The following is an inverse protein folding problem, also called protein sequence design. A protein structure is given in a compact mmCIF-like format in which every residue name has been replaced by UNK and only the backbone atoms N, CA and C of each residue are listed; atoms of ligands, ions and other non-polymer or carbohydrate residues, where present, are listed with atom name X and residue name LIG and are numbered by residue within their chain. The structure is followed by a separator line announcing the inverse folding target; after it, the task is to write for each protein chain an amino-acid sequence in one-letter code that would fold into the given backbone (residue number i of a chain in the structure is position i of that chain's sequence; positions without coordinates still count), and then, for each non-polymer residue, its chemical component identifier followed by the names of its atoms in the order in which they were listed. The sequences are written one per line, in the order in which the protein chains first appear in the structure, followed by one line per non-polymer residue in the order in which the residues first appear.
data_IF_343172959302
#
_entry.id   IF_343172959302
#
_cell.length_a   1.000
_cell.length_b   1.000
_cell.length_c   1.000
_cell.angle_alpha   90.00
_cell.angle_beta   90.00
_cell.angle_gamma   90.00
#
_symmetry.space_group_name_H-M   'P 1'
#
loop_
_entity.id
_entity.type
_entity.pdbx_description
1 polymer ?
#
# COMPACT_ATOMS: atom_id res chain seq x y z
N UNK A 1 28.57 -24.28 -0.49
CA UNK A 1 29.99 -23.76 -2.00
C UNK A 1 30.00 -23.32 -2.11
N UNK A 2 31.28 -22.48 -2.36
CA UNK A 2 31.69 -21.54 -3.22
C UNK A 2 32.57 -21.76 -4.10
N UNK A 3 32.51 -20.88 -5.05
CA UNK A 3 33.32 -22.15 -6.75
C UNK A 3 35.06 -21.33 -6.03
N UNK A 4 36.14 -22.38 -6.44
CA UNK A 4 37.38 -21.82 -6.15
C UNK A 4 37.56 -20.73 -6.88
N UNK A 5 36.99 -19.86 -7.99
CA UNK A 5 37.36 -18.87 -8.78
C UNK A 5 37.49 -17.35 -8.19
N UNK A 6 39.08 -16.99 -9.67
CA UNK A 6 39.51 -15.58 -8.75
C UNK A 6 38.42 -14.42 -8.86
N UNK A 7 38.55 -13.36 -8.76
CA UNK A 7 38.15 -12.24 -8.67
C UNK A 7 38.09 -12.21 -10.79
N UNK A 8 39.23 -12.35 -11.18
CA UNK A 8 39.35 -12.00 -12.69
C UNK A 8 38.32 -13.28 -13.61
N UNK A 9 38.00 -14.34 -12.94
CA UNK A 9 38.12 -15.51 -13.85
C UNK A 9 36.22 -15.56 -13.31
N UNK A 10 35.38 -14.88 -12.19
CA UNK A 10 34.66 -14.32 -12.00
C UNK A 10 34.20 -12.92 -12.59
N UNK A 11 34.91 -12.42 -13.00
CA UNK A 11 34.29 -11.22 -13.77
C UNK A 11 34.25 -11.40 -15.59
N UNK A 12 34.81 -12.37 -15.82
CA UNK A 12 34.95 -12.96 -17.63
C UNK A 12 33.44 -13.99 -17.35
N UNK A 13 33.32 -15.06 -16.29
CA UNK A 13 32.73 -15.60 -16.28
C UNK A 13 31.24 -14.98 -16.33
N UNK A 14 30.66 -13.81 -15.40
CA UNK A 14 29.92 -13.20 -15.49
C UNK A 14 29.40 -12.36 -16.32
N UNK A 15 30.74 -11.94 -17.16
CA UNK A 15 30.05 -11.23 -18.80
C UNK A 15 29.61 -12.36 -19.66
N UNK A 16 30.43 -13.48 -19.79
CA UNK A 16 29.79 -14.26 -20.92
C UNK A 16 28.57 -15.08 -20.47
N UNK A 17 27.79 -15.28 -19.09
CA UNK A 17 26.96 -15.62 -19.21
C UNK A 17 25.75 -14.43 -19.24
N UNK A 18 25.93 -13.57 -18.86
CA UNK A 18 24.93 -11.94 -19.03
C UNK A 18 25.05 -12.21 -20.70
N UNK A 19 26.18 -11.96 -21.79
CA UNK A 19 25.68 -12.42 -23.23
C UNK A 19 25.21 -13.52 -23.50
N UNK A 20 25.25 -14.83 -22.95
CA UNK A 20 24.32 -15.71 -24.11
C UNK A 20 22.87 -15.08 -23.41
N UNK A 21 22.95 -14.59 -22.34
CA UNK A 21 21.30 -14.12 -21.72
C UNK A 21 20.82 -13.33 -22.80
N UNK A 22 21.56 -12.12 -23.15
CA UNK A 22 21.39 -11.26 -23.84
C UNK A 22 20.96 -11.85 -25.61
N UNK A 23 22.09 -13.19 -26.20
CA UNK A 23 21.52 -13.12 -27.40
C UNK A 23 20.29 -14.59 -27.05
N UNK A 24 19.90 -14.86 -26.16
CA UNK A 24 18.61 -15.90 -25.84
C UNK A 24 17.48 -15.02 -26.40
N UNK A 25 17.61 -13.66 -25.12
CA UNK A 25 16.30 -12.77 -25.00
C UNK A 25 15.61 -11.86 -26.73
N UNK A 26 17.66 -11.73 -27.31
CA UNK A 26 17.19 -10.90 -28.84
C UNK A 26 16.97 -12.45 -30.13
N UNK A 27 17.06 -13.48 -29.64
CA UNK A 27 17.12 -14.61 -30.15
C UNK A 27 14.99 -14.46 -29.98
N UNK A 28 14.11 -14.83 -29.22
CA UNK A 28 13.29 -15.42 -28.79
C UNK A 28 12.25 -13.44 -29.22
N UNK A 29 12.73 -12.40 -29.57
CA UNK A 29 12.40 -10.99 -30.01
C UNK A 29 12.33 -11.59 -31.63
N UNK A 30 12.78 -12.48 -32.48
CA UNK A 30 13.22 -12.37 -33.39
C UNK A 30 12.51 -13.49 -34.05
N UNK A 31 11.64 -14.33 -33.46
CA UNK A 31 10.66 -15.38 -33.56
C UNK A 31 9.75 -15.00 -34.25
N UNK A 32 8.54 -14.20 -32.99
CA UNK A 32 6.85 -13.99 -33.18
C UNK A 32 6.63 -12.82 -31.85
N UNK A 33 5.69 -12.36 -32.22
CA UNK A 33 5.04 -11.70 -30.95
C UNK A 33 4.97 -12.02 -29.66
N UNK A 34 4.88 -13.21 -29.58
CA UNK A 34 4.99 -14.04 -28.35
C UNK A 34 5.89 -14.22 -27.92
N UNK A 35 7.43 -14.61 -28.39
CA UNK A 35 8.72 -14.56 -27.77
C UNK A 35 9.17 -13.48 -27.74
N UNK A 36 8.51 -12.24 -28.59
CA UNK A 36 9.11 -10.83 -28.21
C UNK A 36 8.47 -10.34 -26.39
N UNK A 37 7.22 -10.54 -26.46
CA UNK A 37 6.80 -10.98 -25.13
C UNK A 37 7.17 -11.24 -23.74
N UNK A 38 7.71 -12.82 -24.57
CA UNK A 38 8.13 -13.57 -23.58
C UNK A 38 9.77 -13.02 -23.26
N UNK A 39 10.43 -12.08 -24.02
CA UNK A 39 11.78 -11.71 -23.94
C UNK A 39 11.20 -10.42 -23.00
N UNK A 40 10.62 -10.33 -23.19
CA UNK A 40 10.10 -8.43 -22.17
C UNK A 40 10.00 -8.68 -20.68
N UNK A 41 9.33 -9.77 -20.50
CA UNK A 41 8.59 -10.63 -19.07
C UNK A 41 9.84 -11.14 -18.54
N UNK A 42 10.81 -11.65 -19.36
CA UNK A 42 12.40 -12.36 -18.50
C UNK A 42 13.15 -11.06 -18.20
N UNK A 43 13.40 -10.06 -19.02
CA UNK A 43 13.89 -8.74 -18.76
C UNK A 43 13.48 -7.58 -17.87
N UNK A 44 12.19 -7.79 -17.78
CA UNK A 44 11.16 -7.64 -16.12
C UNK A 44 11.33 -8.21 -15.23
N UNK A 45 11.68 -9.50 -14.91
CA UNK A 45 11.78 -10.36 -14.20
C UNK A 45 13.10 -10.32 -13.13
N UNK A 46 14.37 -10.17 -14.15
CA UNK A 46 15.68 -9.57 -13.92
C UNK A 46 15.90 -8.72 -13.02
N UNK A 47 15.46 -7.63 -13.85
CA UNK A 47 15.37 -6.51 -12.99
C UNK A 47 14.62 -6.47 -11.69
N UNK A 48 13.05 -7.07 -11.56
CA UNK A 48 12.54 -7.34 -10.25
C UNK A 48 13.71 -8.20 -9.27
N UNK A 49 14.09 -9.10 -9.72
CA UNK A 49 15.15 -10.38 -9.11
C UNK A 49 16.39 -9.25 -8.56
N UNK A 50 17.11 -8.25 -9.02
CA UNK A 50 17.93 -7.43 -8.90
C UNK A 50 17.85 -6.70 -7.90
N UNK A 51 16.35 -6.45 -7.75
CA UNK A 51 15.64 -5.26 -6.88
C UNK A 51 15.59 -5.43 -5.81
N UNK A 52 15.03 -7.57 -5.41
CA UNK A 52 14.77 -8.29 -4.20
C UNK A 52 16.44 -8.17 -3.66
N UNK A 53 17.53 -8.34 -4.55
CA UNK A 53 18.65 -8.57 -3.71
C UNK A 53 19.15 -7.57 -3.13
N UNK A 54 19.11 -6.23 -3.84
CA UNK A 54 19.44 -4.98 -3.15
C UNK A 54 19.00 -5.07 -2.10
N UNK A 55 17.53 -5.06 -1.85
CA UNK A 55 17.07 -5.26 -0.07
C UNK A 55 17.09 -6.19 0.65
N UNK A 56 17.86 -7.49 0.35
CA UNK A 56 17.58 -8.64 1.43
C UNK A 56 18.40 -8.21 2.57
N UNK A 57 19.14 -7.84 2.20
CA UNK A 57 19.76 -7.10 3.84
C UNK A 57 18.82 -6.44 4.97
N UNK A 58 18.13 -5.57 4.09
CA UNK A 58 17.14 -4.42 4.59
C UNK A 58 15.90 -4.98 5.07
N UNK A 59 15.37 -5.57 4.69
CA UNK A 59 14.28 -6.30 4.31
C UNK A 59 13.68 -6.70 5.99
N UNK A 60 12.87 -5.97 6.44
CA UNK A 60 11.76 -6.17 8.05
C UNK A 60 11.04 -7.11 7.44
N UNK A 61 10.00 -8.18 7.95
CA UNK A 61 9.21 -9.00 7.69
C UNK A 61 8.38 -8.78 8.86
N UNK A 62 8.70 -8.27 10.05
CA UNK A 62 7.98 -7.37 11.01
C UNK A 62 7.12 -5.88 10.21
N UNK A 63 7.56 -5.67 9.15
CA UNK A 63 6.70 -4.48 8.42
C UNK A 63 5.37 -4.96 7.67
N UNK A 64 5.18 -6.04 7.53
CA UNK A 64 3.78 -6.87 7.18
C UNK A 64 3.40 -7.62 8.25
N UNK A 65 2.04 -7.51 8.58
CA UNK A 65 1.47 -8.30 9.72
C UNK A 65 1.41 -9.88 9.39
N UNK A 66 1.28 -10.81 10.76
CA UNK A 66 1.42 -11.60 11.02
C UNK A 66 0.56 -12.29 9.82
N UNK A 67 0.44 -13.11 8.65
CA UNK A 67 -0.92 -13.48 8.05
C UNK A 67 -1.30 -15.06 8.75
N UNK A 68 -2.83 -14.85 8.79
CA UNK A 68 -3.22 -16.10 9.17
C UNK A 68 -3.28 -17.50 7.92
N UNK A 69 -3.30 -18.81 8.50
CA UNK A 69 -3.88 -19.20 7.34
C UNK A 69 -5.15 -19.15 6.53
N UNK A 70 -5.17 -19.13 5.37
CA UNK A 70 -6.79 -18.97 4.73
C UNK A 70 -6.42 -17.30 4.13
N UNK A 71 -5.47 -16.07 4.56
CA UNK A 71 -5.45 -15.46 4.13
C UNK A 71 -4.89 -14.95 2.62
N UNK A 72 -5.54 -14.07 1.97
CA UNK A 72 -5.04 -13.41 0.75
C UNK A 72 -3.89 -12.74 0.68
N UNK A 73 -2.98 -12.76 -0.33
CA UNK A 73 -2.21 -12.00 -0.63
C UNK A 73 -1.93 -12.20 -2.11
N UNK A 74 -1.19 -10.70 -2.70
CA UNK A 74 -0.63 -10.84 -4.13
C UNK A 74 0.84 -10.84 -4.13
N UNK A 75 1.20 -11.88 -4.87
CA UNK A 75 2.61 -12.36 -4.69
C UNK A 75 3.44 -11.93 -5.93
N UNK A 76 4.48 -12.16 -6.48
CA UNK A 76 5.33 -11.94 -7.16
C UNK A 76 5.78 -13.51 -7.37
N UNK A 77 5.07 -14.48 -8.39
CA UNK A 77 6.02 -15.75 -8.70
C UNK A 77 7.13 -15.59 -9.22
N UNK A 78 7.31 -14.76 -10.08
CA UNK A 78 8.60 -14.81 -10.90
C UNK A 78 8.64 -15.34 -12.31
N UNK A 79 9.60 -15.56 -13.15
CA UNK A 79 9.60 -16.22 -14.33
C UNK A 79 10.00 -17.88 -14.21
N UNK A 80 9.29 -18.43 -13.96
CA UNK A 80 9.85 -20.20 -13.75
C UNK A 80 10.47 -20.81 -14.51
N UNK A 81 10.95 -22.12 -14.56
CA UNK A 81 11.03 -23.10 -15.72
C UNK A 81 9.73 -24.18 -15.90
N UNK A 82 9.80 -24.17 -17.08
CA UNK A 82 8.67 -24.93 -17.73
C UNK A 82 7.09 -24.86 -17.56
N UNK A 83 6.69 -25.40 -16.33
CA UNK A 83 4.95 -25.33 -16.57
C UNK A 83 5.13 -24.71 -14.76
N UNK A 84 5.78 -24.51 -13.99
CA UNK A 84 5.76 -23.92 -13.21
C UNK A 84 4.93 -22.48 -13.01
N UNK A 85 3.93 -22.62 -12.01
CA UNK A 85 3.16 -21.19 -11.86
C UNK A 85 4.05 -19.94 -11.55
N UNK A 86 4.12 -19.19 -12.39
CA UNK A 86 4.84 -17.50 -12.26
C UNK A 86 4.00 -16.81 -12.52
N UNK A 87 4.78 -15.29 -12.40
CA UNK A 87 4.16 -14.00 -12.34
C UNK A 87 3.23 -13.34 -11.47
N UNK A 88 2.73 -12.32 -11.56
CA UNK A 88 1.96 -11.43 -10.41
C UNK A 88 0.48 -12.24 -10.30
N UNK A 89 0.09 -13.20 -9.44
CA UNK A 89 -1.29 -13.56 -9.15
C UNK A 89 -1.53 -13.36 -7.34
N UNK A 90 -2.91 -13.53 -7.04
CA UNK A 90 -3.28 -14.01 -6.31
C UNK A 90 -3.07 -15.08 -5.75
N UNK A 91 -2.67 -15.47 -4.29
CA UNK A 91 -2.30 -16.76 -3.35
C UNK A 91 -2.57 -16.60 -2.14
N UNK A 92 -2.87 -18.06 -1.45
CA UNK A 92 -3.65 -18.50 -0.35
C UNK A 92 -2.19 -18.89 0.49
N UNK A 93 -2.24 -18.33 2.20
CA UNK A 93 -1.41 -18.27 2.62
C UNK A 93 -1.71 -19.82 3.44
N UNK A 94 -0.65 -21.47 3.54
CA UNK A 94 -0.90 -22.11 3.76
C UNK A 94 -0.13 -22.55 5.74
N UNK A 95 0.29 -21.29 6.12
CA UNK A 95 0.99 -21.35 7.15
C UNK A 95 -0.24 -21.85 8.51
N UNK A 96 0.15 -22.73 8.95
CA UNK A 96 -0.50 -22.69 10.34
C UNK A 96 0.02 -21.45 11.57
N UNK A 97 1.03 -21.21 11.47
CA UNK A 97 1.58 -20.08 12.25
C UNK A 97 2.41 -19.41 11.54
N UNK A 98 2.49 -18.20 11.49
CA UNK A 98 3.25 -17.07 10.34
C UNK A 98 3.63 -15.81 12.31
N UNK A 99 4.85 -16.56 12.45
CA UNK A 99 5.64 -15.34 13.05
C UNK A 99 6.05 -13.96 13.00
N UNK A 100 5.67 -12.68 13.40
CA UNK A 100 6.09 -11.58 12.93
C UNK A 100 7.57 -11.39 12.19
N UNK A 101 8.03 -12.17 12.83
CA UNK A 101 10.08 -12.65 12.15
C UNK A 101 9.73 -13.57 11.13
N UNK A 102 9.25 -14.28 10.73
CA UNK A 102 8.67 -14.71 9.64
C UNK A 102 9.14 -14.31 8.02
N UNK A 103 10.13 -14.61 7.73
CA UNK A 103 10.72 -14.42 6.61
C UNK A 103 9.85 -15.64 5.12
N UNK A 104 9.60 -16.34 5.31
CA UNK A 104 8.95 -17.70 4.30
C UNK A 104 7.29 -17.63 4.46
N UNK A 105 6.66 -17.32 3.41
CA UNK A 105 4.90 -17.89 3.49
C UNK A 105 5.13 -19.42 2.32
N UNK A 106 4.23 -20.55 3.00
CA UNK A 106 4.08 -21.44 2.33
C UNK A 106 2.90 -21.45 1.64
N UNK A 107 2.27 -21.15 0.06
CA UNK A 107 1.19 -20.69 -0.26
C UNK A 107 0.97 -21.30 -1.54
N UNK A 108 -0.51 -21.04 -1.75
CA UNK A 108 -1.22 -21.99 -2.96
C UNK A 108 -1.97 -20.50 -3.48
N UNK A 109 -1.07 -20.90 -5.16
CA UNK A 109 -1.69 -19.91 -6.10
C UNK A 109 -3.18 -19.70 -6.67
N UNK A 110 -3.48 -18.89 -6.83
CA UNK A 110 -5.02 -18.63 -7.67
C UNK A 110 -4.87 -18.34 -8.78
N UNK A 111 -5.84 -18.71 -9.81
CA UNK A 111 -6.10 -18.48 -11.62
C UNK A 111 -7.66 -17.66 -11.10
N UNK A 112 -7.75 -16.92 -11.96
CA UNK A 112 -9.36 -16.46 -12.77
C UNK A 112 -9.75 -17.92 -13.58
N UNK A 113 -11.13 -17.54 -13.49
CA UNK A 113 -12.01 -18.45 -14.19
C UNK A 113 -12.00 -17.59 -15.37
N UNK A 114 -11.96 -17.86 -16.91
CA UNK A 114 -11.69 -16.81 -18.01
C UNK A 114 -13.36 -16.95 -18.28
N UNK A 115 -14.00 -16.45 -19.49
CA UNK A 115 -14.97 -17.03 -20.54
C UNK A 115 -14.66 -18.05 -21.24
N UNK A 116 -12.97 -18.30 -22.23
CA UNK A 116 -12.74 -19.55 -22.37
C UNK A 116 -12.54 -20.71 -21.57
N UNK A 117 -12.67 -20.55 -19.79
CA UNK A 117 -12.39 -22.05 -18.89
C UNK A 117 -13.48 -22.74 -19.08
N UNK A 118 -13.10 -24.30 -19.22
CA UNK A 118 -14.40 -25.09 -19.66
C UNK A 118 -14.11 -25.90 -17.68
N UNK A 119 -15.28 -24.99 -17.01
CA UNK A 119 -15.60 -25.66 -15.78
C UNK A 119 -15.54 -27.38 -15.47
N UNK A 120 -16.63 -27.50 -16.54
CA UNK A 120 -16.79 -28.99 -16.50
C UNK A 120 -15.85 -29.85 -16.92
N UNK A 121 -14.65 -29.59 -17.40
CA UNK A 121 -13.30 -30.10 -18.09
C UNK A 121 -11.82 -30.10 -17.12
N UNK A 122 -12.13 -29.39 -15.62
CA UNK A 122 -10.70 -29.36 -15.02
C UNK A 122 -9.98 -29.87 -15.08
N UNK A 123 -8.75 -29.50 -14.96
CA UNK A 123 -7.63 -31.14 -14.37
C UNK A 123 -7.40 -30.80 -13.10
N UNK A 124 -7.29 -32.47 -12.88
CA UNK A 124 -7.14 -32.45 -11.04
C UNK A 124 -6.46 -32.33 -10.42
N UNK A 125 -6.04 -31.00 -10.87
CA UNK A 125 -5.11 -30.04 -9.61
C UNK A 125 -6.08 -28.74 -9.71
N UNK A 126 -6.99 -28.65 -10.50
CA UNK A 126 -7.10 -27.12 -10.62
C UNK A 126 -8.84 -27.24 -9.78
N UNK A 127 -9.28 -26.88 -8.69
CA UNK A 127 -9.97 -26.46 -7.43
C UNK A 127 -10.82 -25.44 -7.43
N UNK A 128 -12.21 -24.73 -8.16
CA UNK A 128 -13.24 -24.08 -8.38
C UNK A 128 -13.24 -23.61 -6.89
N UNK A 129 -12.98 -22.38 -6.32
CA UNK A 129 -13.61 -21.89 -4.71
C UNK A 129 -14.69 -20.84 -4.86
N UNK A 130 -15.47 -21.08 -6.07
CA UNK A 130 -16.18 -19.68 -6.37
C UNK A 130 -16.11 -18.49 -6.41
N UNK A 131 -16.95 -17.11 -6.01
CA UNK A 131 -16.32 -15.86 -5.73
C UNK A 131 -16.30 -15.56 -4.37
N UNK A 132 -15.86 -16.52 -3.88
CA UNK A 132 -15.29 -16.02 -1.83
C UNK A 132 -14.19 -14.88 -1.72
N UNK A 133 -13.27 -14.94 -2.89
CA UNK A 133 -11.80 -14.23 -2.94
C UNK A 133 -12.74 -13.07 -3.60
N UNK A 134 -13.41 -12.91 -4.73
CA UNK A 134 -13.94 -11.77 -4.90
C UNK A 134 -14.35 -10.31 -3.94
N UNK A 135 -15.88 -11.35 -3.32
CA UNK A 135 -16.88 -10.80 -2.23
C UNK A 135 -15.63 -10.43 -1.41
N UNK A 136 -15.16 -10.84 -0.80
CA UNK A 136 -13.94 -10.57 0.15
C UNK A 136 -13.23 -9.38 -0.21
N UNK A 137 -12.41 -9.28 -1.28
CA UNK A 137 -11.81 -7.98 -1.35
C UNK A 137 -12.73 -6.94 -1.73
N UNK A 138 -13.73 -7.14 -2.58
CA UNK A 138 -15.02 -6.30 -2.78
C UNK A 138 -15.35 -5.53 -1.53
N UNK A 139 -15.51 -6.33 -0.72
CA UNK A 139 -16.12 -5.83 0.86
C UNK A 139 -15.51 -5.11 1.58
N UNK A 140 -14.28 -5.31 1.45
CA UNK A 140 -13.22 -4.61 2.38
C UNK A 140 -12.54 -3.60 1.48
N UNK A 141 -12.57 -3.46 0.47
CA UNK A 141 -12.32 -2.08 -0.16
C UNK A 141 -13.19 -1.50 -0.01
N UNK A 142 -14.67 -1.28 -0.08
CA UNK A 142 -15.67 -0.76 -0.07
C UNK A 142 -15.89 0.11 1.06
N UNK A 143 -15.91 -0.84 1.99
CA UNK A 143 -15.57 -0.68 3.84
C UNK A 143 -14.35 0.12 4.05
N UNK A 144 -13.08 0.18 3.60
CA UNK A 144 -12.17 0.67 3.82
C UNK A 144 -12.25 2.47 2.69
N UNK A 145 -12.85 2.69 1.94
CA UNK A 145 -13.25 3.87 1.32
C UNK A 145 -14.65 4.30 2.07
N UNK A 146 -15.60 3.92 2.45
CA UNK A 146 -16.30 4.60 3.52
C UNK A 146 -15.35 5.26 4.58
N UNK A 147 -14.99 4.17 5.23
CA UNK A 147 -14.34 4.32 6.60
C UNK A 147 -13.53 6.02 6.06
N UNK A 148 -12.38 6.01 5.56
CA UNK A 148 -11.57 6.77 4.61
C UNK A 148 -12.28 7.84 4.64
N UNK A 149 -13.40 8.12 3.70
CA UNK A 149 -14.60 9.24 3.18
C UNK A 149 -14.89 10.13 4.45
N UNK A 150 -15.46 9.45 5.43
CA UNK A 150 -16.44 9.86 6.90
C UNK A 150 -15.08 10.42 7.89
N UNK A 151 -13.62 10.30 7.70
CA UNK A 151 -12.71 10.61 8.45
C UNK A 151 -12.23 11.91 7.50
N UNK A 152 -11.93 12.06 6.60
CA UNK A 152 -11.82 13.19 5.65
C UNK A 152 -12.84 14.15 5.85
N UNK A 153 -14.56 13.80 5.71
CA UNK A 153 -14.91 14.79 5.90
C UNK A 153 -15.18 15.12 7.41
N UNK A 154 -14.52 14.69 8.23
CA UNK A 154 -14.17 14.86 9.49
C UNK A 154 -13.44 16.02 9.72
N UNK A 155 -12.51 15.87 8.96
CA UNK A 155 -11.58 17.02 9.00
C UNK A 155 -11.41 17.66 8.05
N UNK A 156 -12.01 17.67 7.11
CA UNK A 156 -12.56 18.67 6.08
C UNK A 156 -13.47 19.52 7.15
N UNK A 157 -14.61 19.21 7.60
CA UNK A 157 -15.38 20.02 8.35
C UNK A 157 -14.69 20.80 9.50
N UNK A 158 -13.48 20.43 10.23
CA UNK A 158 -12.44 20.61 10.87
C UNK A 158 -11.84 21.86 10.64
N UNK A 159 -11.36 21.19 9.15
CA UNK A 159 -10.76 22.60 8.76
C UNK A 159 -10.85 24.32 8.53
N UNK A 160 -12.42 23.84 8.00
CA UNK A 160 -13.39 25.12 7.81
C UNK A 160 -13.58 26.16 9.60
N UNK A 161 -13.77 25.10 9.71
CA UNK A 161 -14.00 25.64 11.41
C UNK A 161 -12.54 26.52 12.22
N UNK A 162 -11.52 26.11 12.14
CA UNK A 162 -10.25 26.57 12.40
C UNK A 162 -10.12 27.55 11.29
N UNK A 163 -10.17 27.64 9.73
CA UNK A 163 -9.93 29.00 9.17
C UNK A 163 -11.16 30.10 9.70
N UNK A 164 -12.77 29.81 9.81
CA UNK A 164 -13.05 30.55 10.07
C UNK A 164 -12.83 31.44 11.79
N UNK A 165 -11.99 30.29 12.58
CA UNK A 165 -11.62 30.91 13.82
C UNK A 165 -10.85 31.81 13.78
N UNK A 166 -9.70 31.21 12.93
CA UNK A 166 -8.17 32.47 12.31
C UNK A 166 -8.60 34.08 11.92
N UNK A 167 -9.77 33.78 11.23
CA UNK A 167 -10.16 34.81 10.37
C UNK A 167 -10.56 35.66 11.54
N UNK A 168 -11.55 35.36 12.59
CA UNK A 168 -11.95 36.10 13.50
C UNK A 168 -11.25 36.47 14.33
N UNK A 169 -10.72 35.58 14.84
CA UNK A 169 -9.12 36.22 15.82
C UNK A 169 -8.32 37.28 15.48
N UNK A 170 -7.88 37.36 14.45
CA UNK A 170 -7.16 38.30 13.28
C UNK A 170 -7.82 39.81 13.00
N UNK A 171 -9.46 39.48 12.67
CA UNK A 171 -9.90 40.79 12.58
C UNK A 171 -10.19 41.55 14.38
N UNK A 172 -10.35 40.81 15.17
CA UNK A 172 -10.40 41.02 16.81
C UNK A 172 -8.68 41.82 16.87
N UNK A 173 -7.23 41.19 16.42
CA UNK A 173 -6.29 41.73 16.34
C UNK A 173 -6.46 43.08 15.67
N UNK A 174 -6.93 43.44 14.65
CA UNK A 174 -6.92 44.60 13.80
C UNK A 174 -7.82 45.79 14.49
N UNK A 175 -9.07 45.73 14.93
CA UNK A 175 -9.65 46.23 15.68
C UNK A 175 -8.67 46.99 16.84
N UNK A 176 -8.71 46.19 17.84
CA UNK A 176 -7.29 46.09 18.87
C UNK A 176 -5.93 47.20 18.34
N UNK A 177 -5.59 46.73 17.05
CA UNK A 177 -4.18 47.84 16.79
C UNK A 177 -4.95 49.16 16.55
N UNK A 178 -6.04 49.41 15.81
CA UNK A 178 -6.86 50.31 15.05
C UNK A 178 -7.23 50.99 16.78
N UNK A 179 -7.61 50.74 17.60
CA UNK A 179 -8.25 51.45 18.85
C UNK A 179 -6.74 51.60 19.35
N UNK A 180 -5.38 51.07 19.37
CA UNK A 180 -4.31 51.18 19.92
C UNK A 180 -3.82 52.79 19.35
N UNK A 181 -4.16 52.31 18.29
CA UNK A 181 -3.28 53.97 17.19
C UNK A 181 -4.03 55.05 17.48
N UNK A 182 -5.30 55.04 17.69
CA UNK A 182 -6.01 56.36 18.18
C UNK A 182 -5.45 56.92 19.34
N UNK A 183 -5.82 55.73 20.27
CA UNK A 183 -5.16 56.02 21.64
C UNK A 183 -4.03 57.22 21.47
N UNK A 184 -2.91 56.17 20.80
CA UNK A 184 -1.09 56.60 20.94
C UNK A 184 -1.18 58.19 20.24
N UNK A 185 -2.53 58.58 19.58
CA UNK A 185 -2.34 59.83 18.16
C UNK A 185 -3.24 60.81 19.55
N UNK A 186 -3.58 60.57 20.48
CA UNK A 186 -3.87 61.64 21.30
C UNK A 186 -2.71 62.70 22.08
N UNK A 187 -2.90 63.92 22.03
CA UNK A 187 -1.88 65.38 22.51
C UNK A 187 -1.65 64.76 23.57
N UNK A 188 0.04 65.30 23.96
CA UNK A 188 0.72 65.23 24.86
C UNK A 188 0.07 66.06 26.46
N UNK A 189 -1.02 66.32 26.11
CA UNK A 189 -1.54 67.47 27.67
C UNK A 189 -2.72 66.65 27.93
N UNK A 190 -3.09 65.48 27.20
CA UNK A 190 -4.74 64.69 27.65
C UNK A 190 -4.01 63.13 28.20
N UNK A 191 -2.89 62.69 28.48
CA UNK A 191 -2.52 61.22 28.57
C UNK A 191 -2.87 61.64 30.57
N UNK A 192 -3.48 60.77 30.72
CA UNK A 192 -3.88 60.18 31.85
C UNK A 192 -3.22 59.23 32.22
N UNK A 193 -3.15 58.35 33.89
CA UNK A 193 -2.92 57.35 34.38
C UNK A 193 -3.61 56.01 33.87
N UNK A 194 -5.13 56.65 33.04
CA UNK A 194 -6.13 55.46 33.06
C UNK A 194 -6.01 55.00 31.69
N UNK A 195 -5.71 56.01 30.85
CA UNK A 195 -5.12 56.26 29.51
C UNK A 195 -4.02 54.81 29.02
N UNK A 196 -2.80 55.23 30.00
CA UNK A 196 -2.10 54.19 30.30
C UNK A 196 -1.99 53.04 30.10
N UNK A 197 -3.11 52.71 31.46
CA UNK A 197 -3.36 51.25 31.65
C UNK A 197 -4.43 50.35 30.67
N UNK A 198 -4.96 51.75 29.86
CA UNK A 198 -5.76 50.91 28.97
C UNK A 198 -5.25 50.59 27.69
N UNK A 199 -3.85 51.37 27.70
CA UNK A 199 -2.55 50.51 26.37
C UNK A 199 -2.27 49.55 26.64
N UNK A 200 -1.84 49.88 28.02
CA UNK A 200 -1.42 47.98 28.51
C UNK A 200 -2.14 47.62 28.70
N UNK A 201 -3.55 47.09 29.40
CA UNK A 201 -4.47 46.06 28.51
C UNK A 201 -4.52 45.63 27.27
N UNK A 202 -5.23 46.55 26.40
CA UNK A 202 -5.00 46.32 24.76
C UNK A 202 -3.91 45.85 23.96
N UNK A 203 -2.75 46.07 24.60
CA UNK A 203 -1.15 45.26 24.19
C UNK A 203 -1.00 43.76 24.78
N UNK A 204 -1.67 43.37 26.23
CA UNK A 204 -1.89 42.61 26.61
C UNK A 204 -3.43 41.89 25.39
N UNK A 205 -3.90 42.36 25.48
CA UNK A 205 -5.23 41.39 24.18
C UNK A 205 -4.79 40.93 23.14
N UNK A 206 -4.19 42.27 22.36
CA UNK A 206 -2.93 42.13 21.29
C UNK A 206 -2.03 40.40 21.60
N UNK A 207 -1.33 40.87 22.29
CA UNK A 207 -0.22 39.51 22.51
C UNK A 207 -1.36 37.74 22.87
N UNK A 208 -2.36 37.86 23.92
CA UNK A 208 -3.08 36.99 24.06
C UNK A 208 -3.66 36.80 22.68
N UNK A 209 -3.86 37.78 22.03
CA UNK A 209 -5.08 37.12 20.98
C UNK A 209 -3.97 36.47 19.95
N UNK A 210 -2.53 36.89 19.91
CA UNK A 210 -1.92 36.83 18.27
C UNK A 210 -1.14 35.11 18.82
N UNK A 211 -1.11 34.67 20.20
CA UNK A 211 -0.74 33.80 20.85
C UNK A 211 -1.61 32.80 20.72
N UNK A 212 -2.94 33.12 20.45
CA UNK A 212 -4.28 31.94 19.71
C UNK A 212 -4.49 31.93 18.76
N UNK A 213 -4.13 32.90 17.73
CA UNK A 213 -3.70 32.91 15.81
C UNK A 213 -3.06 31.75 15.88
N UNK A 214 -1.67 32.10 16.63
CA UNK A 214 -0.59 30.84 15.80
C UNK A 214 -1.01 29.39 16.69
N UNK A 215 -1.39 29.55 17.69
CA UNK A 215 -1.66 27.52 18.20
C UNK A 215 -2.70 27.43 16.82
N UNK A 216 -3.86 28.41 16.56
CA UNK A 216 -4.92 27.70 15.77
C UNK A 216 -4.33 27.31 14.38
N UNK A 217 -3.07 28.48 14.06
CA UNK A 217 -2.99 27.99 12.96
C UNK A 217 -1.96 27.20 12.59
N UNK A 218 -1.38 26.57 13.90
CA UNK A 218 -0.37 25.16 13.73
C UNK A 218 -1.43 24.11 13.72
N UNK A 219 -2.51 24.08 14.38
CA UNK A 219 -3.40 22.75 14.10
C UNK A 219 -4.12 22.96 12.88
N UNK A 220 -4.31 24.08 12.18
CA UNK A 220 -4.85 24.34 10.95
C UNK A 220 -3.76 23.24 9.92
N UNK A 221 -2.45 23.70 9.78
CA UNK A 221 -1.36 22.77 9.31
C UNK A 221 -1.64 21.45 9.67
N UNK A 222 -1.73 21.33 10.77
CA UNK A 222 -1.57 19.82 11.43
C UNK A 222 -2.77 19.16 10.26
N UNK A 223 -4.09 19.53 10.54
CA UNK A 223 -4.85 19.00 10.06
C UNK A 223 -4.99 19.39 8.42
N UNK A 224 -4.41 20.15 7.55
CA UNK A 224 -4.13 20.03 6.30
C UNK A 224 -3.31 18.92 6.20
N UNK A 225 -2.04 18.58 6.72
CA UNK A 225 -1.15 17.47 6.55
C UNK A 225 -2.16 16.02 6.71
N UNK A 226 -2.59 15.87 7.57
CA UNK A 226 -3.68 14.70 8.17
C UNK A 226 -4.55 14.71 6.81
N UNK A 227 -5.55 15.67 5.90
CA UNK A 227 -6.49 15.75 4.70
C UNK A 227 -5.45 14.87 3.54
N UNK A 228 -4.40 16.04 3.62
CA UNK A 228 -3.65 15.54 2.68
C UNK A 228 -3.30 13.59 2.47
N UNK A 229 -2.62 13.29 3.84
CA UNK A 229 -2.44 11.89 3.91
C UNK A 229 -4.18 11.08 3.46
N UNK A 230 -5.12 11.42 3.93
CA UNK A 230 -6.28 10.98 3.75
C UNK A 230 -6.51 10.55 2.40
N UNK A 231 -6.52 11.58 1.64
CA UNK A 231 -6.41 11.52 0.18
C UNK A 231 -5.60 10.89 -0.61
N UNK A 232 -4.49 11.00 0.15
CA UNK A 232 -3.73 9.58 -0.73
C UNK A 232 -4.23 8.26 -0.64
N UNK A 233 -4.55 7.89 1.19
CA UNK A 233 -4.94 6.57 0.97
C UNK A 233 -6.30 6.45 0.73
N UNK A 234 -7.76 7.17 0.11
CA UNK A 234 -8.72 7.33 -0.16
C UNK A 234 -8.13 6.75 -2.00
N UNK A 235 -7.20 7.60 -2.74
CA UNK A 235 -6.69 7.19 -4.18
C UNK A 235 -6.23 5.83 -4.09
N UNK A 236 -5.82 5.07 -3.08
CA UNK A 236 -5.15 4.06 -3.15
C UNK A 236 -5.95 3.13 -2.98
N UNK A 237 -7.35 3.08 -2.45
CA UNK A 237 -8.64 2.33 -2.19
C UNK A 237 -9.16 2.49 -3.39
N UNK A 238 -9.59 3.66 -4.14
CA UNK A 238 -10.30 3.77 -4.90
C UNK A 238 -9.67 3.06 -6.35
N UNK A 239 -8.63 2.91 -6.34
CA UNK A 239 -8.05 2.45 -7.30
C UNK A 239 -8.05 0.43 -7.03
N UNK A 240 -8.04 0.02 -5.95
CA UNK A 240 -7.76 -0.85 -5.70
C UNK A 240 -9.70 -1.60 -5.78
N UNK A 241 -10.40 -0.82 -5.47
CA UNK A 241 -12.05 -0.83 -6.02
C UNK A 241 -11.91 -0.94 -7.24
N UNK A 242 -11.52 -0.09 -8.46
CA UNK A 242 -11.13 -0.26 -10.08
C UNK A 242 -10.36 -1.27 -10.29
N UNK A 243 -9.26 -2.41 -9.74
CA UNK A 243 -8.85 -3.23 -10.07
C UNK A 243 -9.84 -4.53 -9.52
N UNK A 244 -10.27 -4.28 -8.90
CA UNK A 244 -11.12 -5.64 -8.36
C UNK A 244 -12.74 -5.47 -9.04
N UNK A 245 -13.23 -4.61 -9.74
CA UNK A 245 -14.31 -4.65 -10.18
C UNK A 245 -13.89 -5.13 -11.87
N UNK A 246 -12.45 -4.84 -12.17
CA UNK A 246 -11.59 -5.84 -13.64
C UNK A 246 -11.31 -7.23 -13.21
N UNK A 247 -12.09 -7.54 -12.31
CA UNK A 247 -11.30 -9.04 -12.07
C UNK A 247 -12.61 -9.96 -11.94
N UNK A 248 -12.42 -11.28 -12.80
CA UNK A 248 -13.29 -12.24 -12.48
C UNK A 248 -13.58 -12.76 -11.28
N UNK A 249 -15.00 -12.82 -11.32
CA UNK A 249 -15.50 -13.29 -9.74
C UNK A 249 -14.74 -14.58 -9.49
N UNK A 250 -15.14 -15.97 -10.18
CA UNK A 250 -14.77 -16.94 -9.74
C UNK A 250 -13.11 -16.95 -9.54
N UNK A 251 -12.64 -17.75 -8.61
CA UNK A 251 -11.09 -18.42 -8.40
C UNK A 251 -11.59 -19.78 -8.51
N UNK A 252 -9.73 -20.22 -9.21
CA UNK A 252 -9.89 -21.42 -9.14
C UNK A 252 -8.31 -21.43 -8.24
N UNK A 253 -8.70 -22.60 -7.44
CA UNK A 253 -7.04 -22.90 -6.69
C UNK A 253 -5.92 -24.02 -7.53
N UNK A 254 -4.75 -23.90 -7.17
CA UNK A 254 -4.13 -24.53 -8.32
C UNK A 254 -3.38 -25.48 -7.34
N UNK A 255 -3.74 -26.52 -6.94
CA UNK A 255 -2.99 -27.69 -5.84
C UNK A 255 -1.78 -28.13 -6.28
N UNK A 256 -1.37 -28.19 -7.32
CA UNK A 256 -0.08 -29.04 -7.90
C UNK A 256 1.02 -27.72 -7.55
N UNK A 257 0.94 -26.54 -7.07
CA UNK A 257 1.52 -25.22 -7.14
C UNK A 257 1.77 -24.64 -5.77
N UNK A 258 1.25 -25.55 -4.65
CA UNK A 258 2.00 -25.25 -2.98
C UNK A 258 3.34 -24.39 -3.38
N UNK A 259 3.69 -24.03 -3.02
CA UNK A 259 5.68 -23.54 -3.03
C UNK A 259 5.51 -21.87 -1.96
N UNK A 260 6.84 -22.48 -1.48
CA UNK A 260 7.35 -21.14 -0.88
C UNK A 260 7.85 -20.34 -1.71
N UNK A 261 7.69 -18.97 -0.82
CA UNK A 261 7.43 -17.49 -1.02
C UNK A 261 8.18 -16.81 0.16
N UNK A 262 9.37 -15.66 -0.29
CA UNK A 262 9.95 -15.08 0.74
C UNK A 262 8.71 -13.88 0.79
N UNK A 263 8.65 -13.19 1.92
CA UNK A 263 7.77 -12.09 1.77
C UNK A 263 8.18 -10.62 1.38
N UNK A 264 9.65 -10.74 0.86
CA UNK A 264 9.94 -9.87 0.00
C UNK A 264 9.18 -9.86 -1.31
N UNK A 265 8.46 -11.19 -1.99
CA UNK A 265 7.64 -11.59 -3.02
C UNK A 265 6.09 -10.34 -2.91
N UNK A 266 6.09 -10.73 -2.02
CA UNK A 266 4.45 -10.01 -1.56
C UNK A 266 4.50 -8.61 -2.29
N UNK A 267 3.40 -8.48 -3.22
CA UNK A 267 3.04 -7.14 -3.91
C UNK A 267 2.31 -6.13 -3.24
N UNK A 268 1.01 -6.76 -2.26
CA UNK A 268 0.21 -6.74 -1.45
C UNK A 268 -0.51 -7.51 -0.29
N UNK A 269 0.12 -7.72 0.97
CA UNK A 269 0.62 -6.63 1.64
C UNK A 269 1.84 -6.24 1.65
N UNK A 270 2.34 -5.07 1.13
CA UNK A 270 3.35 -4.87 1.78
C UNK A 270 3.98 -3.94 3.14
N UNK A 271 2.87 -3.75 3.89
CA UNK A 271 2.54 -3.10 4.69
C UNK A 271 1.42 -2.99 5.51
N UNK A 272 1.37 -2.43 7.01
CA UNK A 272 -0.18 -2.47 7.70
C UNK A 272 -1.76 -2.03 7.20
N UNK A 273 -0.81 -0.86 6.39
CA UNK A 273 -2.31 0.36 5.25
C UNK A 273 -2.84 -0.77 4.26
N UNK A 274 -2.26 -1.89 4.08
CA UNK A 274 -2.88 -2.34 2.86
C UNK A 274 -4.39 -3.32 2.77
N UNK A 275 -5.25 -2.68 2.21
CA UNK A 275 -6.41 -4.01 1.95
C UNK A 275 -6.58 -4.99 2.18
N UNK A 276 -5.92 -5.86 1.47
CA UNK A 276 -5.80 -7.08 1.76
C UNK A 276 -5.27 -7.63 2.98
N UNK A 277 -5.03 -6.98 4.00
CA UNK A 277 -4.62 -7.10 5.58
C UNK A 277 -5.97 -7.51 6.19
N UNK A 278 -5.76 -8.86 7.07
CA UNK A 278 -6.77 -9.35 7.31
C UNK A 278 -8.24 -10.02 6.37
N UNK A 279 -7.86 -10.23 5.14
CA UNK A 279 -8.70 -10.68 4.25
C UNK A 279 -8.50 -12.10 4.73
N UNK A 280 -9.54 -13.55 4.87
CA UNK A 280 -8.96 -14.79 5.06
C UNK A 280 -10.34 -15.53 4.59
N UNK A 281 -10.10 -16.20 3.75
CA UNK A 281 -11.04 -17.29 3.52
C UNK A 281 -11.76 -18.01 4.71
N UNK A 282 -13.20 -18.54 4.46
CA UNK A 282 -14.00 -18.95 5.26
C UNK A 282 -13.37 -20.67 5.22
N UNK A 283 -13.59 -20.84 7.04
CA UNK A 283 -13.12 -22.28 7.39
C UNK A 283 -13.90 -23.46 6.37
N UNK A 284 -15.10 -23.37 6.01
CA UNK A 284 -15.65 -24.51 4.90
C UNK A 284 -14.76 -24.23 3.72
N UNK A 285 -14.50 -23.16 3.19
CA UNK A 285 -13.43 -23.24 1.81
C UNK A 285 -12.21 -23.80 1.95
N UNK A 286 -11.26 -23.26 3.06
CA UNK A 286 -10.31 -23.90 3.87
C UNK A 286 -10.44 -25.71 4.24
N UNK A 287 -11.35 -25.91 4.37
CA UNK A 287 -11.67 -27.40 4.70
C UNK A 287 -11.69 -28.55 3.39
N UNK A 288 -12.19 -27.78 2.27
CA UNK A 288 -12.42 -28.13 0.85
C UNK A 288 -11.21 -28.14 0.18
N UNK A 289 -9.85 -27.00 0.82
CA UNK A 289 -8.77 -26.95 -0.24
C UNK A 289 -7.85 -28.21 0.73
N UNK A 290 -8.19 -28.22 1.77
CA UNK A 290 -7.26 -29.53 2.80
C UNK A 290 -7.87 -30.43 2.36
N UNK A 291 -9.04 -31.41 2.21
CA UNK A 291 -9.44 -32.39 1.19
C UNK A 291 -9.04 -32.58 -0.11
N UNK A 292 -8.90 -31.88 -0.59
CA UNK A 292 -8.43 -31.38 -2.01
C UNK A 292 -6.96 -31.68 -2.18
N UNK A 293 -6.59 -31.17 -1.11
CA UNK A 293 -4.26 -31.44 -1.22
C UNK A 293 -4.42 -32.77 -0.68
N UNK A 294 -4.81 -33.41 0.29
CA UNK A 294 -4.59 -34.86 0.62
C UNK A 294 -5.03 -36.04 -0.74
N UNK A 295 -5.76 -35.40 -1.77
CA UNK A 295 -5.45 -36.20 -2.92
C UNK A 295 -4.61 -36.01 -3.81
N UNK A 296 -3.60 -35.01 -3.55
CA UNK A 296 -2.37 -34.98 -4.40
C UNK A 296 -1.14 -35.03 -3.86
N UNK A 297 -0.91 -34.84 -2.58
CA UNK A 297 0.17 -35.23 -1.50
C UNK A 297 -0.25 -36.14 -0.80
#
# INVERSE_FOLDING_TARGET
MGSNRTNEEIAVYTATIIQELEDYLHLLQRMDDEGNKRSDKIAQWIENWVKYLKIEQVFNPRSIQALKRGSIVYADFGFNVGREYGGLHYAIVLNKIDARSNHLLHVLPLTSVKETTDISNLKYFQLPIGNEVFQLLSNKALKKVRELSELYDRFSKKDGELREKVVMVESLIEDNKKTLEILKNLSSSDIDDSSIKQILTINKNIDFASDQAEKIRQEAKENAILLAELNEKLEYANKFILKTQNMNKDSIVLLNQVTTISKMRLRDPKNNNSILNGIVLSDDTMDKIDEALKNIF
#
